data_IF_034588132611
#
_entry.id   IF_034588132611
#
_cell.length_a   1.000
_cell.length_b   1.000
_cell.length_c   1.000
_cell.angle_alpha   90.00
_cell.angle_beta   90.00
_cell.angle_gamma   90.00
#
_symmetry.space_group_name_H-M   'P 1'
#
loop_
_entity.id
_entity.type
_entity.pdbx_description
1 polymer ?
#
# COMPACT_ATOMS: atom_id res chain seq x y z
N UNK A 1 -29.82 -10.35 -1.59
CA UNK A 1 -29.37 -10.41 -2.78
C UNK A 1 -28.16 -9.87 -2.92
N UNK A 2 -27.10 -10.65 -2.52
CA UNK A 2 -25.59 -10.27 -2.67
C UNK A 2 -25.14 -11.32 -3.51
N UNK A 3 -24.38 -10.53 -5.18
CA UNK A 3 -24.16 -10.69 -5.93
C UNK A 3 -22.86 -11.43 -5.45
N UNK A 4 -22.32 -13.17 -5.43
CA UNK A 4 -20.91 -13.22 -5.16
C UNK A 4 -20.23 -13.24 -6.93
N UNK A 5 -20.68 -11.96 -7.67
CA UNK A 5 -19.56 -11.76 -8.78
C UNK A 5 -18.79 -10.49 -8.36
N UNK A 6 -19.07 -9.40 -7.08
CA UNK A 6 -18.30 -8.45 -7.03
C UNK A 6 -16.69 -9.18 -5.73
N UNK A 7 -16.76 -10.04 -5.32
CA UNK A 7 -15.91 -11.01 -4.75
C UNK A 7 -14.63 -10.95 -5.80
N UNK A 8 -14.98 -10.95 -6.71
CA UNK A 8 -13.86 -11.67 -7.81
C UNK A 8 -12.43 -10.88 -8.48
N UNK A 9 -13.12 -9.81 -8.66
CA UNK A 9 -12.53 -9.03 -9.02
C UNK A 9 -12.51 -7.38 -8.57
N UNK A 10 -11.75 -7.00 -7.26
CA UNK A 10 -11.84 -5.89 -6.51
C UNK A 10 -11.16 -5.04 -7.32
N UNK A 11 -11.81 -3.77 -7.81
CA UNK A 11 -11.16 -2.91 -8.68
C UNK A 11 -10.07 -2.34 -8.11
N UNK A 12 -9.62 -2.45 -6.89
CA UNK A 12 -8.21 -2.42 -6.64
C UNK A 12 -8.54 -3.28 -5.28
N UNK A 13 -7.17 -4.24 -5.77
CA UNK A 13 -6.78 -5.51 -4.62
C UNK A 13 -5.30 -5.20 -4.58
N UNK A 14 -5.18 -5.77 -4.01
CA UNK A 14 -3.83 -6.36 -3.64
C UNK A 14 -3.22 -7.77 -4.42
N UNK A 15 -2.27 -7.45 -5.11
CA UNK A 15 -1.57 -8.32 -6.71
C UNK A 15 -0.44 -8.77 -5.86
N UNK A 16 -0.24 -10.28 -5.54
CA UNK A 16 0.73 -10.65 -5.47
C UNK A 16 1.66 -10.64 -6.69
N UNK A 17 1.47 -9.88 -7.64
CA UNK A 17 2.32 -9.92 -8.75
C UNK A 17 4.41 -9.43 -8.26
N UNK A 18 4.69 -10.49 -8.48
CA UNK A 18 6.47 -9.99 -8.19
C UNK A 18 7.02 -11.44 -7.90
N UNK A 19 8.32 -11.37 -8.37
CA UNK A 19 9.34 -12.42 -7.85
C UNK A 19 9.83 -12.18 -6.30
N UNK A 20 10.89 -13.05 -6.16
CA UNK A 20 11.38 -12.88 -4.67
C UNK A 20 11.56 -11.39 -4.45
N UNK A 21 11.22 -10.60 -3.30
CA UNK A 21 11.74 -9.58 -2.89
C UNK A 21 13.02 -9.88 -2.48
N UNK A 22 14.02 -8.77 -3.26
CA UNK A 22 15.44 -8.87 -3.05
C UNK A 22 15.40 -8.35 -1.78
N UNK A 23 16.53 -8.84 -1.23
CA UNK A 23 17.16 -8.39 0.60
C UNK A 23 17.66 -6.73 0.78
N UNK A 24 16.71 -6.41 1.03
CA UNK A 24 16.63 -4.40 1.18
C UNK A 24 17.54 -3.87 2.49
N UNK A 25 18.85 -4.98 2.73
CA UNK A 25 18.96 -4.73 4.19
C UNK A 25 19.88 -3.56 4.41
N UNK A 26 20.47 -2.87 3.22
CA UNK A 26 21.07 -1.88 3.01
C UNK A 26 20.13 -0.48 3.19
N UNK A 27 18.82 -0.49 2.61
CA UNK A 27 17.99 0.66 2.62
C UNK A 27 18.01 0.78 3.85
N UNK A 28 18.11 2.73 3.59
CA UNK A 28 17.41 3.40 4.80
C UNK A 28 15.64 3.31 5.12
N UNK A 29 15.37 2.73 5.93
CA UNK A 29 14.44 2.71 6.35
C UNK A 29 13.78 4.03 6.64
N UNK A 30 12.29 4.51 6.84
CA UNK A 30 11.27 5.27 7.16
C UNK A 30 10.79 5.01 8.72
N UNK A 31 10.84 5.73 9.23
CA UNK A 31 10.33 5.98 10.52
C UNK A 31 8.91 6.28 10.58
N UNK A 32 8.35 6.35 11.58
CA UNK A 32 7.21 7.27 11.84
C UNK A 32 7.17 8.47 11.83
N UNK A 33 6.23 9.48 10.84
CA UNK A 33 6.28 10.72 10.81
C UNK A 33 7.04 11.05 9.22
N UNK A 34 7.65 9.77 8.77
CA UNK A 34 8.53 10.02 7.55
C UNK A 34 7.47 9.80 6.13
N UNK A 35 7.80 11.00 5.49
CA UNK A 35 7.13 10.04 4.38
C UNK A 35 7.87 10.17 3.05
N UNK A 36 7.81 9.77 1.81
CA UNK A 36 8.38 9.47 0.45
C UNK A 36 7.82 10.41 -0.64
N UNK A 37 8.34 11.23 -1.49
CA UNK A 37 7.32 11.40 -2.69
C UNK A 37 7.99 11.34 -3.98
N UNK A 38 7.45 10.51 -4.79
CA UNK A 38 8.25 10.14 -5.86
C UNK A 38 7.07 10.73 -7.23
N UNK A 39 7.50 11.25 -8.10
CA UNK A 39 6.15 11.99 -9.33
C UNK A 39 4.60 11.99 -8.59
N UNK A 40 3.94 11.08 -8.80
CA UNK A 40 2.79 11.28 -7.92
C UNK A 40 2.20 10.61 -7.20
N UNK A 41 3.39 9.44 -6.88
CA UNK A 41 2.74 9.17 -5.68
C UNK A 41 3.71 9.54 -4.28
N UNK A 42 3.07 9.29 -3.28
CA UNK A 42 3.04 9.98 -1.67
C UNK A 42 2.69 8.71 -0.37
N UNK A 43 4.06 8.32 -0.40
CA UNK A 43 4.60 7.39 0.56
C UNK A 43 4.29 7.48 2.10
N UNK A 44 4.30 7.30 3.29
CA UNK A 44 4.09 7.53 4.78
C UNK A 44 4.20 6.96 5.31
N UNK A 45 5.20 6.34 6.47
CA UNK A 45 5.05 6.07 8.02
C UNK A 45 4.55 6.67 9.01
N UNK A 46 3.35 5.65 9.31
CA UNK A 46 2.78 6.22 10.77
C UNK A 46 2.86 5.46 11.87
N UNK A 47 2.27 5.31 13.06
CA UNK A 47 2.61 4.67 14.52
C UNK A 47 2.38 3.26 14.06
N UNK A 48 2.90 2.43 14.97
CA UNK A 48 2.55 1.03 14.63
C UNK A 48 2.69 0.39 13.53
N UNK A 49 3.75 0.89 12.94
CA UNK A 49 4.01 -0.09 11.66
C UNK A 49 3.10 0.16 10.45
N UNK A 50 2.24 1.34 10.69
CA UNK A 50 1.36 1.46 9.38
C UNK A 50 2.61 2.28 8.44
N UNK A 51 1.91 1.84 7.22
CA UNK A 51 2.46 2.47 5.81
C UNK A 51 1.44 2.72 5.20
N UNK A 52 1.17 4.03 4.28
CA UNK A 52 0.21 3.90 3.24
C UNK A 52 0.90 4.59 1.91
N UNK A 53 0.35 4.44 1.05
CA UNK A 53 0.67 4.76 -0.24
C UNK A 53 -0.53 5.32 -0.75
N UNK A 54 -0.19 6.47 -1.59
CA UNK A 54 -1.61 7.23 -2.56
C UNK A 54 -0.95 7.77 -4.21
N UNK A 55 -1.58 7.13 -4.78
CA UNK A 55 -1.19 8.08 -6.11
C UNK A 55 -2.02 9.29 -6.42
N UNK A 56 -1.63 10.50 -6.12
CA UNK A 56 -2.42 11.47 -6.28
C UNK A 56 -2.88 12.58 -7.65
N UNK A 57 -2.86 11.57 -8.25
CA UNK A 57 -3.43 11.71 -10.40
C UNK A 57 -4.71 11.31 -10.34
N UNK A 58 -4.61 10.05 -9.30
CA UNK A 58 -5.54 8.99 -9.71
C UNK A 58 -6.79 8.93 -8.26
N UNK A 59 -6.12 9.44 -6.98
CA UNK A 59 -6.61 9.39 -6.37
C UNK A 59 -6.74 8.27 -4.97
N UNK A 60 -6.12 6.92 -5.82
CA UNK A 60 -6.25 5.47 -5.44
C UNK A 60 -4.72 5.67 -4.68
N UNK A 61 -5.13 4.24 -3.65
CA UNK A 61 -3.97 4.25 -2.64
C UNK A 61 -4.02 2.79 -1.72
N UNK A 62 -3.40 2.51 -1.12
CA UNK A 62 -3.46 1.80 -0.24
C UNK A 62 -2.98 1.89 1.48
N UNK A 63 -3.20 1.30 2.44
CA UNK A 63 -3.17 1.16 3.68
C UNK A 63 -2.40 -0.42 4.13
N UNK A 64 -1.27 -0.15 4.92
CA UNK A 64 -0.53 -1.33 5.16
C UNK A 64 -0.45 -1.36 7.02
N UNK A 65 -1.02 -2.58 7.32
CA UNK A 65 -1.31 -2.18 8.90
C UNK A 65 -1.57 -4.25 9.41
N UNK A 66 -0.72 -4.09 10.42
CA UNK A 66 -1.08 -6.03 11.16
C UNK A 66 -2.14 -6.28 11.06
N UNK A 67 -2.90 -5.38 12.02
CA UNK A 67 -4.35 -5.53 12.16
C UNK A 67 -5.78 -5.52 11.10
N UNK A 68 -5.04 -5.18 9.66
CA UNK A 68 -6.16 -5.03 8.47
C UNK A 68 -5.73 -4.49 7.78
N UNK A 69 -4.82 -4.38 6.13
CA UNK A 69 -4.97 -3.70 5.14
C UNK A 69 -5.98 -3.39 4.14
N UNK A 70 -6.15 -2.23 3.25
CA UNK A 70 -6.67 -2.15 2.50
C UNK A 70 -6.10 -1.50 1.26
N UNK A 71 -7.11 -1.04 0.35
CA UNK A 71 -7.08 -0.25 -0.97
C UNK A 71 -8.11 0.62 -1.24
N UNK A 72 -7.97 1.88 -1.86
CA UNK A 72 -9.23 2.77 -2.42
C UNK A 72 -8.44 3.60 -3.74
#
# INVERSE_FOLDING_TARGET
MFDSSDAQNPQYAFRKNGGGCPPFAETKTLGAGQKLVKYQITCAVGDGGLTACVNTATNHGFVLRQTGSWTF
#
